data_IF_692106203607
#
_entry.id   IF_692106203607
#
_cell.length_a   1.000
_cell.length_b   1.000
_cell.length_c   1.000
_cell.angle_alpha   90.00
_cell.angle_beta   90.00
_cell.angle_gamma   90.00
#
_symmetry.space_group_name_H-M   'P 1'
#
loop_
_entity.id
_entity.type
_entity.pdbx_description
1 polymer ?
2 water ?
#
# COMPACT_ATOMS: atom_id res chain seq x y z
N UNK A 1 -11.74 3.11 -6.47
CA UNK A 1 -10.88 1.93 -6.41
C UNK A 1 -9.47 2.25 -6.89
N UNK A 2 -8.72 3.00 -6.09
CA UNK A 2 -7.36 3.38 -6.49
C UNK A 2 -6.44 2.17 -6.54
N UNK A 3 -5.30 2.27 -7.22
CA UNK A 3 -4.35 1.16 -7.24
C UNK A 3 -3.87 0.81 -5.84
N UNK A 4 -3.57 -0.47 -5.65
CA UNK A 4 -3.00 -0.98 -4.40
C UNK A 4 -3.90 -0.71 -3.20
N UNK A 5 -5.21 -0.70 -3.42
CA UNK A 5 -6.18 -0.54 -2.34
C UNK A 5 -6.99 -1.81 -2.10
N UNK A 6 -6.56 -2.95 -2.64
CA UNK A 6 -7.16 -4.24 -2.35
C UNK A 6 -6.11 -5.15 -1.73
N UNK A 7 -6.48 -5.83 -0.65
CA UNK A 7 -5.58 -6.74 0.04
C UNK A 7 -6.04 -8.17 -0.17
N UNK A 8 -5.06 -9.07 -0.20
CA UNK A 8 -5.24 -10.51 -0.34
C UNK A 8 -4.84 -11.18 0.97
N UNK A 9 -5.71 -12.04 1.48
CA UNK A 9 -5.55 -12.65 2.79
C UNK A 9 -5.52 -14.16 2.68
N UNK A 10 -4.62 -14.79 3.43
CA UNK A 10 -4.61 -16.23 3.64
C UNK A 10 -5.07 -16.46 5.07
N UNK A 11 -6.25 -17.07 5.21
CA UNK A 11 -6.97 -17.16 6.47
C UNK A 11 -7.45 -18.59 6.68
N UNK A 12 -7.96 -18.85 7.88
CA UNK A 12 -8.58 -20.13 8.16
C UNK A 12 -9.85 -20.30 7.33
N UNK A 13 -10.10 -21.53 6.88
CA UNK A 13 -11.29 -21.77 6.09
C UNK A 13 -12.58 -21.68 6.90
N UNK A 14 -12.49 -21.57 8.23
CA UNK A 14 -13.65 -21.37 9.07
C UNK A 14 -13.88 -19.91 9.43
N UNK A 15 -13.20 -18.98 8.74
CA UNK A 15 -13.36 -17.56 9.01
C UNK A 15 -14.40 -16.98 8.06
N UNK A 16 -15.52 -16.45 8.57
CA UNK A 16 -16.54 -15.89 7.67
C UNK A 16 -16.26 -14.44 7.32
N UNK A 17 -17.12 -13.85 6.48
CA UNK A 17 -16.94 -12.45 6.10
C UNK A 17 -17.13 -11.51 7.28
N UNK A 18 -17.97 -11.88 8.25
CA UNK A 18 -18.27 -10.98 9.36
C UNK A 18 -17.04 -10.73 10.23
N UNK A 19 -16.24 -11.78 10.46
CA UNK A 19 -15.02 -11.62 11.24
C UNK A 19 -14.07 -10.66 10.53
N UNK A 20 -13.88 -10.87 9.22
CA UNK A 20 -13.05 -9.96 8.43
C UNK A 20 -13.56 -8.53 8.51
N UNK A 21 -14.88 -8.35 8.43
CA UNK A 21 -15.45 -7.00 8.48
C UNK A 21 -15.15 -6.34 9.82
N UNK A 22 -15.47 -7.02 10.91
CA UNK A 22 -15.28 -6.39 12.21
C UNK A 22 -13.81 -6.18 12.55
N UNK A 23 -12.91 -6.96 11.95
CA UNK A 23 -11.49 -6.79 12.25
C UNK A 23 -10.78 -5.83 11.31
N UNK A 24 -11.32 -5.56 10.12
CA UNK A 24 -10.67 -4.69 9.15
C UNK A 24 -11.39 -3.36 8.92
N UNK A 25 -12.62 -3.20 9.41
CA UNK A 25 -13.30 -1.92 9.30
C UNK A 25 -12.56 -0.76 9.96
N UNK A 26 -11.91 -0.91 11.12
CA UNK A 26 -11.23 0.25 11.73
C UNK A 26 -10.16 0.89 10.85
N UNK A 27 -9.73 0.22 9.78
CA UNK A 27 -8.65 0.73 8.95
C UNK A 27 -9.12 1.66 7.84
N UNK A 28 -10.41 1.68 7.53
CA UNK A 28 -10.91 2.55 6.50
C UNK A 28 -12.21 2.03 5.92
N UNK A 29 -12.59 2.63 4.79
CA UNK A 29 -13.88 2.36 4.16
C UNK A 29 -13.78 1.11 3.31
N UNK A 30 -14.44 0.04 3.75
CA UNK A 30 -14.41 -1.23 3.03
C UNK A 30 -15.48 -1.21 1.95
N UNK A 31 -15.08 -1.51 0.71
CA UNK A 31 -16.00 -1.54 -0.41
C UNK A 31 -16.41 -2.94 -0.82
N UNK A 32 -15.66 -3.96 -0.42
CA UNK A 32 -16.01 -5.34 -0.74
C UNK A 32 -15.21 -6.27 0.16
N UNK A 33 -15.85 -7.37 0.54
CA UNK A 33 -15.20 -8.48 1.23
C UNK A 33 -15.59 -9.75 0.49
N UNK A 34 -14.60 -10.51 0.04
CA UNK A 34 -14.83 -11.66 -0.83
C UNK A 34 -14.01 -12.83 -0.31
N UNK A 35 -14.66 -13.74 0.39
CA UNK A 35 -14.05 -15.01 0.78
C UNK A 35 -14.25 -15.98 -0.38
N UNK A 36 -13.15 -16.44 -0.97
CA UNK A 36 -13.23 -17.31 -2.13
C UNK A 36 -13.73 -18.69 -1.72
N UNK A 37 -14.80 -19.14 -2.36
CA UNK A 37 -15.38 -20.45 -2.08
C UNK A 37 -15.51 -21.25 -3.37
N UNK A 38 -15.53 -22.57 -3.22
CA UNK A 38 -15.79 -23.44 -4.36
C UNK A 38 -17.20 -23.20 -4.88
N UNK A 39 -17.33 -23.06 -6.20
CA UNK A 39 -18.63 -22.74 -6.78
C UNK A 39 -19.62 -23.90 -6.68
N UNK A 40 -19.14 -25.12 -6.45
CA UNK A 40 -20.01 -26.30 -6.39
C UNK A 40 -20.27 -26.78 -4.97
N UNK A 41 -19.28 -26.69 -4.09
CA UNK A 41 -19.43 -27.12 -2.70
C UNK A 41 -19.71 -25.97 -1.75
N UNK A 42 -19.54 -24.72 -2.20
CA UNK A 42 -19.74 -23.52 -1.38
C UNK A 42 -18.80 -23.48 -0.17
N UNK A 43 -17.71 -24.24 -0.21
CA UNK A 43 -16.78 -24.31 0.91
C UNK A 43 -15.64 -23.33 0.71
N UNK A 44 -15.26 -22.65 1.79
CA UNK A 44 -14.21 -21.65 1.72
C UNK A 44 -12.87 -22.29 1.38
N UNK A 45 -12.09 -21.60 0.54
CA UNK A 45 -10.78 -22.07 0.13
C UNK A 45 -9.65 -21.49 0.97
N UNK A 46 -9.97 -20.77 2.04
CA UNK A 46 -8.94 -20.23 2.90
C UNK A 46 -8.24 -19.00 2.36
N UNK A 47 -8.82 -18.33 1.37
CA UNK A 47 -8.26 -17.10 0.82
C UNK A 47 -9.37 -16.06 0.73
N UNK A 48 -8.99 -14.79 0.85
CA UNK A 48 -9.96 -13.71 0.88
C UNK A 48 -9.39 -12.47 0.23
N UNK A 49 -10.28 -11.56 -0.14
CA UNK A 49 -9.93 -10.25 -0.67
C UNK A 49 -10.74 -9.19 0.05
N UNK A 50 -10.09 -8.09 0.41
CA UNK A 50 -10.78 -6.95 1.03
C UNK A 50 -10.41 -5.69 0.26
N UNK A 51 -11.42 -4.94 -0.16
CA UNK A 51 -11.23 -3.76 -1.00
C UNK A 51 -11.49 -2.50 -0.18
N UNK A 52 -10.49 -1.62 -0.11
CA UNK A 52 -10.59 -0.35 0.60
C UNK A 52 -10.71 0.81 -0.37
N UNK A 53 -11.21 1.93 0.16
CA UNK A 53 -11.38 3.14 -0.64
C UNK A 53 -10.07 3.85 -0.93
N UNK A 54 -9.05 3.65 -0.10
CA UNK A 54 -7.75 4.28 -0.31
C UNK A 54 -6.66 3.25 -0.08
N UNK A 55 -5.55 3.42 -0.81
CA UNK A 55 -4.43 2.50 -0.67
C UNK A 55 -3.77 2.62 0.71
N UNK A 56 -3.87 3.78 1.35
CA UNK A 56 -3.29 3.92 2.69
C UNK A 56 -4.02 3.04 3.69
N UNK A 57 -5.34 2.94 3.56
CA UNK A 57 -6.11 2.08 4.45
C UNK A 57 -5.71 0.62 4.28
N UNK A 58 -5.60 0.17 3.02
CA UNK A 58 -5.19 -1.21 2.75
C UNK A 58 -3.78 -1.48 3.24
N UNK A 59 -2.86 -0.54 3.02
CA UNK A 59 -1.48 -0.73 3.48
C UNK A 59 -1.41 -0.79 5.00
N UNK A 60 -2.15 0.07 5.70
CA UNK A 60 -2.15 0.01 7.16
C UNK A 60 -2.75 -1.30 7.65
N UNK A 61 -3.83 -1.75 7.02
CA UNK A 61 -4.42 -3.03 7.40
C UNK A 61 -3.44 -4.17 7.20
N UNK A 62 -2.69 -4.15 6.10
CA UNK A 62 -1.70 -5.18 5.84
C UNK A 62 -0.56 -5.12 6.85
N UNK A 63 -0.12 -3.91 7.20
CA UNK A 63 1.00 -3.76 8.13
C UNK A 63 0.61 -4.17 9.54
N UNK A 64 -0.66 -3.96 9.92
CA UNK A 64 -1.09 -4.20 11.29
C UNK A 64 -1.76 -5.55 11.51
N UNK A 65 -2.25 -6.21 10.45
CA UNK A 65 -2.99 -7.45 10.60
C UNK A 65 -2.25 -8.69 10.13
N UNK A 66 -1.14 -8.53 9.41
CA UNK A 66 -0.34 -9.68 9.00
C UNK A 66 0.24 -10.38 10.23
N UNK A 67 -0.09 -11.66 10.40
CA UNK A 67 0.40 -12.45 11.51
C UNK A 67 -0.55 -12.54 12.69
N UNK A 68 -1.67 -11.83 12.66
CA UNK A 68 -2.65 -11.90 13.73
C UNK A 68 -3.47 -13.19 13.63
N UNK A 69 -4.15 -13.51 14.72
CA UNK A 69 -5.11 -14.61 14.77
C UNK A 69 -6.51 -14.03 14.77
N UNK A 70 -7.36 -14.52 13.87
CA UNK A 70 -8.72 -14.03 13.74
C UNK A 70 -9.71 -14.83 14.57
N UNK A 71 -9.23 -15.63 15.51
CA UNK A 71 -10.09 -16.41 16.36
C UNK A 71 -9.33 -17.46 17.14
N UNK A 72 -9.62 -17.58 18.44
CA UNK A 72 -8.97 -18.62 19.25
C UNK A 72 -9.16 -20.02 18.70
N UNK A 73 -10.33 -20.31 18.13
CA UNK A 73 -10.57 -21.60 17.48
C UNK A 73 -9.96 -21.69 16.09
N UNK A 74 -9.51 -20.57 15.52
CA UNK A 74 -9.08 -20.52 14.13
C UNK A 74 -7.59 -20.79 13.95
N UNK A 75 -6.89 -21.17 15.02
CA UNK A 75 -5.54 -21.73 14.95
C UNK A 75 -4.52 -20.77 14.35
N UNK A 76 -4.00 -21.10 13.17
CA UNK A 76 -2.77 -20.48 12.69
C UNK A 76 -3.00 -19.03 12.27
N UNK A 77 -1.96 -18.20 12.37
CA UNK A 77 -2.13 -16.78 12.03
C UNK A 77 -2.36 -16.57 10.54
N UNK A 78 -2.97 -15.43 10.23
CA UNK A 78 -3.30 -15.07 8.86
C UNK A 78 -2.10 -14.42 8.20
N UNK A 79 -2.12 -14.37 6.87
CA UNK A 79 -1.16 -13.60 6.09
C UNK A 79 -1.92 -12.55 5.29
N UNK A 80 -1.40 -11.32 5.27
CA UNK A 80 -2.02 -10.23 4.53
C UNK A 80 -0.99 -9.63 3.58
N UNK A 81 -1.41 -9.37 2.34
CA UNK A 81 -0.56 -8.72 1.35
C UNK A 81 -1.40 -7.75 0.54
N UNK A 82 -0.72 -6.91 -0.23
CA UNK A 82 -1.39 -6.07 -1.22
C UNK A 82 -1.62 -6.92 -2.47
N UNK A 83 -2.88 -7.08 -2.85
CA UNK A 83 -3.21 -7.86 -4.04
C UNK A 83 -2.87 -7.07 -5.29
N UNK A 84 -2.20 -7.72 -6.24
CA UNK A 84 -1.87 -7.08 -7.50
C UNK A 84 -2.98 -7.30 -8.52
N UNK A 85 -3.28 -6.26 -9.29
CA UNK A 85 -4.36 -6.33 -10.27
C UNK A 85 -3.94 -7.13 -11.51
N UNK A 86 -2.70 -6.98 -11.95
CA UNK A 86 -2.25 -7.64 -13.16
C UNK A 86 -2.07 -9.14 -12.93
N UNK A 87 -1.96 -9.87 -14.03
CA UNK A 87 -1.81 -11.32 -13.98
C UNK A 87 -0.43 -11.72 -13.48
N UNK A 91 2.86 -14.46 -8.62
CA UNK A 91 2.17 -14.65 -7.34
C UNK A 91 0.98 -13.69 -7.20
N UNK A 92 0.23 -13.84 -6.10
CA UNK A 92 -0.98 -13.07 -5.86
C UNK A 92 -0.74 -11.80 -5.05
N UNK A 93 0.52 -11.39 -4.88
CA UNK A 93 0.84 -10.32 -3.94
C UNK A 93 1.94 -9.43 -4.49
N UNK A 94 1.84 -8.14 -4.16
CA UNK A 94 2.89 -7.18 -4.47
C UNK A 94 3.94 -7.23 -3.38
N UNK A 95 5.18 -6.93 -3.75
CA UNK A 95 6.29 -6.88 -2.80
C UNK A 95 6.38 -5.49 -2.18
N UNK A 96 6.79 -5.44 -0.91
CA UNK A 96 6.87 -4.16 -0.21
C UNK A 96 7.88 -3.23 -0.87
N UNK A 97 8.88 -3.78 -1.56
CA UNK A 97 9.86 -2.94 -2.25
C UNK A 97 9.21 -2.11 -3.36
N UNK A 98 8.11 -2.60 -3.93
CA UNK A 98 7.41 -1.90 -5.00
C UNK A 98 6.41 -0.88 -4.48
N UNK A 99 6.30 -0.71 -3.17
CA UNK A 99 5.26 0.12 -2.58
C UNK A 99 5.80 1.27 -1.74
N UNK A 100 7.12 1.38 -1.55
CA UNK A 100 7.66 2.37 -0.63
C UNK A 100 8.31 3.57 -1.30
N UNK A 101 8.61 3.51 -2.59
CA UNK A 101 9.30 4.59 -3.28
C UNK A 101 8.36 5.29 -4.25
N UNK A 102 8.30 6.61 -4.15
CA UNK A 102 7.42 7.43 -4.96
C UNK A 102 8.27 8.34 -5.85
N UNK A 103 7.71 8.66 -7.01
CA UNK A 103 8.31 9.55 -7.99
C UNK A 103 7.49 10.84 -8.02
N UNK A 104 8.17 11.98 -7.91
CA UNK A 104 7.50 13.27 -7.78
C UNK A 104 8.11 14.28 -8.74
N UNK A 105 7.30 15.25 -9.13
CA UNK A 105 7.75 16.41 -9.89
C UNK A 105 7.84 17.59 -8.94
N UNK A 106 9.04 18.13 -8.79
CA UNK A 106 9.30 19.20 -7.84
C UNK A 106 9.73 20.43 -8.63
N UNK A 107 9.56 21.62 -8.06
CA UNK A 107 10.15 22.81 -8.68
C UNK A 107 11.66 22.67 -8.73
N UNK A 108 12.25 23.21 -9.80
CA UNK A 108 13.69 23.07 -9.98
C UNK A 108 14.50 23.80 -8.91
N UNK A 109 13.86 24.65 -8.11
CA UNK A 109 14.54 25.33 -7.02
C UNK A 109 14.67 24.48 -5.77
N UNK A 110 13.98 23.34 -5.71
CA UNK A 110 14.05 22.46 -4.54
C UNK A 110 15.45 21.87 -4.40
N UNK A 111 16.09 22.14 -3.27
CA UNK A 111 17.25 21.36 -2.90
C UNK A 111 16.80 20.01 -2.35
N UNK A 112 17.76 19.11 -2.13
CA UNK A 112 17.43 17.82 -1.53
C UNK A 112 16.76 18.02 -0.17
N UNK A 113 17.20 19.03 0.58
CA UNK A 113 16.61 19.31 1.88
C UNK A 113 15.19 19.84 1.75
N UNK A 114 14.89 20.60 0.69
CA UNK A 114 13.53 21.08 0.48
C UNK A 114 12.57 19.91 0.25
N UNK A 115 12.96 18.98 -0.62
CA UNK A 115 12.16 17.78 -0.85
C UNK A 115 11.99 16.98 0.44
N UNK A 116 13.09 16.81 1.19
CA UNK A 116 13.02 16.05 2.43
C UNK A 116 12.06 16.70 3.43
N UNK A 117 12.13 18.03 3.58
CA UNK A 117 11.26 18.71 4.53
C UNK A 117 9.81 18.72 4.05
N UNK A 118 9.58 18.71 2.74
CA UNK A 118 8.22 18.70 2.23
C UNK A 118 7.58 17.32 2.30
N UNK A 119 8.37 16.25 2.33
CA UNK A 119 7.79 14.92 2.31
C UNK A 119 8.04 14.08 3.56
N UNK A 120 8.78 14.59 4.54
CA UNK A 120 8.95 13.83 5.78
C UNK A 120 7.69 13.80 6.64
N UNK A 121 6.70 14.64 6.32
CA UNK A 121 5.47 14.68 7.10
C UNK A 121 4.58 13.47 6.88
N UNK A 122 4.92 12.59 5.93
CA UNK A 122 4.11 11.43 5.62
C UNK A 122 4.69 10.12 6.13
N UNK A 123 5.90 10.14 6.67
CA UNK A 123 6.48 8.94 7.22
C UNK A 123 7.99 9.04 7.29
N UNK A 124 8.60 7.91 7.64
CA UNK A 124 10.06 7.82 7.76
C UNK A 124 10.68 7.78 6.37
N UNK A 125 11.44 8.82 6.03
CA UNK A 125 12.13 8.87 4.75
C UNK A 125 13.40 8.04 4.86
N UNK A 126 13.45 6.92 4.13
CA UNK A 126 14.64 6.08 4.12
C UNK A 126 15.66 6.58 3.10
N UNK A 127 15.20 6.97 1.91
CA UNK A 127 16.10 7.57 0.94
C UNK A 127 15.38 8.68 0.19
N UNK A 128 16.16 9.66 -0.27
CA UNK A 128 15.60 10.85 -0.88
C UNK A 128 16.62 11.41 -1.85
N UNK A 129 16.21 11.63 -3.10
CA UNK A 129 17.15 12.16 -4.08
C UNK A 129 16.41 12.97 -5.14
N UNK A 130 17.18 13.78 -5.86
CA UNK A 130 16.68 14.64 -6.93
C UNK A 130 17.52 14.40 -8.17
N UNK A 131 16.86 14.28 -9.32
CA UNK A 131 17.56 14.06 -10.58
C UNK A 131 18.12 15.39 -11.08
N UNK A 132 19.43 15.43 -11.28
CA UNK A 132 20.14 16.66 -11.61
C UNK A 132 20.73 16.57 -13.01
N UNK A 133 20.60 17.66 -13.77
CA UNK A 133 21.19 17.73 -15.10
C UNK A 133 22.71 17.71 -14.99
N UNK A 134 23.35 16.70 -15.57
CA UNK A 134 24.80 16.56 -15.42
C UNK A 134 25.54 17.73 -16.08
N UNK A 135 25.03 18.22 -17.20
CA UNK A 135 25.70 19.30 -17.92
C UNK A 135 25.59 20.60 -17.13
N UNK A 136 24.37 21.10 -16.94
CA UNK A 136 24.18 22.38 -16.26
C UNK A 136 24.33 22.27 -14.75
N UNK A 137 24.28 21.06 -14.19
CA UNK A 137 24.34 20.91 -12.75
C UNK A 137 23.07 21.28 -12.02
N UNK A 138 21.98 21.53 -12.74
CA UNK A 138 20.74 21.99 -12.15
C UNK A 138 19.74 20.84 -12.05
N UNK A 139 18.75 21.03 -11.18
CA UNK A 139 17.72 20.03 -10.98
C UNK A 139 16.85 19.89 -12.22
N UNK A 140 16.46 18.66 -12.53
CA UNK A 140 15.57 18.36 -13.64
C UNK A 140 14.10 18.48 -13.26
N UNK A 141 13.79 18.92 -12.05
CA UNK A 141 12.41 18.95 -11.61
C UNK A 141 11.83 17.59 -11.29
N UNK A 142 12.68 16.60 -11.01
CA UNK A 142 12.26 15.24 -10.74
C UNK A 142 12.90 14.76 -9.45
N UNK A 143 12.13 14.03 -8.63
CA UNK A 143 12.63 13.57 -7.36
C UNK A 143 12.07 12.20 -7.01
N UNK A 144 12.78 11.52 -6.12
CA UNK A 144 12.41 10.21 -5.62
C UNK A 144 12.46 10.20 -4.10
N UNK A 145 11.44 9.61 -3.49
CA UNK A 145 11.36 9.52 -2.03
C UNK A 145 10.94 8.10 -1.67
N UNK A 146 11.81 7.36 -0.98
CA UNK A 146 11.52 6.00 -0.55
C UNK A 146 11.35 5.99 0.97
N UNK A 147 10.17 5.57 1.42
CA UNK A 147 9.77 5.54 2.81
C UNK A 147 10.03 4.16 3.42
N UNK A 148 9.71 4.04 4.71
CA UNK A 148 9.88 2.77 5.42
C UNK A 148 8.70 1.84 5.20
N UNK A 149 7.47 2.35 5.37
CA UNK A 149 6.25 1.58 5.25
C UNK A 149 5.51 1.94 3.97
N UNK A 150 4.85 0.97 3.33
CA UNK A 150 4.00 1.31 2.18
C UNK A 150 2.88 2.28 2.52
N UNK A 151 2.36 2.23 3.74
CA UNK A 151 1.30 3.16 4.14
C UNK A 151 1.78 4.60 4.08
N UNK A 152 3.05 4.84 4.41
CA UNK A 152 3.58 6.20 4.36
C UNK A 152 3.66 6.71 2.93
N UNK A 153 4.12 5.86 2.00
CA UNK A 153 4.14 6.24 0.60
C UNK A 153 2.73 6.51 0.09
N UNK A 154 1.75 5.71 0.52
CA UNK A 154 0.38 5.93 0.09
C UNK A 154 -0.18 7.23 0.65
N UNK A 155 0.12 7.54 1.91
CA UNK A 155 -0.30 8.80 2.51
C UNK A 155 0.29 9.98 1.76
N UNK A 156 1.57 9.89 1.40
CA UNK A 156 2.18 10.93 0.58
C UNK A 156 1.47 11.06 -0.76
N UNK A 157 1.22 9.93 -1.43
CA UNK A 157 0.61 9.95 -2.75
C UNK A 157 -0.76 10.62 -2.72
N UNK A 158 -1.55 10.33 -1.69
CA UNK A 158 -2.93 10.81 -1.66
C UNK A 158 -3.13 12.04 -0.79
N UNK A 159 -2.07 12.62 -0.23
CA UNK A 159 -2.24 13.79 0.61
C UNK A 159 -1.45 15.01 0.15
N UNK A 160 -0.35 14.84 -0.58
CA UNK A 160 0.44 15.99 -0.96
C UNK A 160 -0.22 16.74 -2.12
N UNK A 161 0.32 17.92 -2.42
CA UNK A 161 -0.26 18.78 -3.44
C UNK A 161 -0.27 18.06 -4.79
N UNK A 162 -1.31 18.32 -5.58
CA UNK A 162 -1.45 17.65 -6.86
C UNK A 162 -0.43 18.12 -7.89
N UNK A 163 0.25 19.24 -7.64
CA UNK A 163 1.28 19.69 -8.57
C UNK A 163 2.48 18.75 -8.57
N UNK A 164 2.70 18.03 -7.47
CA UNK A 164 3.81 17.09 -7.41
C UNK A 164 3.58 15.86 -8.27
N UNK A 165 2.33 15.61 -8.67
CA UNK A 165 1.97 14.44 -9.47
C UNK A 165 2.56 13.16 -8.88
N UNK A 166 2.37 13.00 -7.57
CA UNK A 166 2.98 11.88 -6.86
C UNK A 166 2.41 10.55 -7.34
N UNK A 167 3.31 9.58 -7.52
CA UNK A 167 2.93 8.24 -7.95
C UNK A 167 4.05 7.31 -7.54
N UNK A 168 3.72 6.03 -7.37
CA UNK A 168 4.74 5.03 -7.07
C UNK A 168 5.70 4.88 -8.25
N UNK A 169 6.97 4.67 -7.94
CA UNK A 169 7.92 4.31 -8.98
C UNK A 169 7.60 2.92 -9.52
N UNK A 170 7.83 2.74 -10.81
CA UNK A 170 7.49 1.49 -11.48
C UNK A 170 8.39 1.31 -12.68
N UNK A 171 8.69 0.06 -13.06
CA UNK A 171 9.61 -0.17 -14.18
C UNK A 171 9.07 0.40 -15.49
N UNK A 172 9.98 0.60 -16.43
CA UNK A 172 9.62 1.06 -17.77
C UNK A 172 9.41 -0.12 -18.71
#
# INVERSE_FOLDING_TARGET
>A
MPPNSRIFLVISKYTPESVLRERFSPFGDIQDIWVVRDKHTKESKGIAFVKFARSSQACRAMEEMHGQCLGPNDTKPIKVFIAQSRSSGSHRDVEDEELTRIFVMIPKSYTEEDLREKFKVYGDIEYCSIIKNKVTGESKGLGYVRYLKPSQAAQAIENCDRSFRAILAEPKNKASESSEQLEHHHHHH
#
